data_IF_547458858365
#
_entry.id   IF_547458858365
#
_cell.length_a   1.000
_cell.length_b   1.000
_cell.length_c   1.000
_cell.angle_alpha   90.00
_cell.angle_beta   90.00
_cell.angle_gamma   90.00
#
_symmetry.space_group_name_H-M   'P 1'
#
loop_
_entity.id
_entity.type
_entity.pdbx_description
1 polymer ?
#
# COMPACT_ATOMS: atom_id res chain seq x y z
N UNK A 1 -13.45 1.56 3.44
CA UNK A 1 -13.06 0.67 2.54
C UNK A 1 -12.46 1.51 1.42
N UNK A 2 -11.45 1.56 0.91
CA UNK A 2 -10.87 2.33 -0.34
C UNK A 2 -11.23 1.86 -1.57
N UNK A 3 -12.77 2.18 -2.31
CA UNK A 3 -12.35 1.31 -3.51
C UNK A 3 -11.89 2.53 -5.11
N UNK A 4 -10.96 1.92 -4.90
CA UNK A 4 -9.55 1.71 -6.54
C UNK A 4 -10.77 1.97 -7.57
N UNK A 5 -12.05 2.71 -7.82
CA UNK A 5 -12.65 2.50 -8.83
C UNK A 5 -13.12 4.15 -9.12
N UNK A 6 -12.77 5.16 -8.12
CA UNK A 6 -12.92 6.52 -8.22
C UNK A 6 -12.10 6.98 -9.61
N UNK A 7 -12.31 7.61 -11.04
CA UNK A 7 -11.94 7.65 -11.90
C UNK A 7 -10.55 9.22 -11.54
N UNK A 8 -10.79 9.60 -10.62
CA UNK A 8 -9.81 10.39 -9.91
C UNK A 8 -8.38 9.58 -9.07
N UNK A 9 -8.42 8.17 -9.61
CA UNK A 9 -7.58 7.50 -9.19
C UNK A 9 -6.50 6.88 -10.32
N UNK A 10 -6.92 7.14 -11.77
CA UNK A 10 -5.88 6.70 -12.50
C UNK A 10 -4.69 7.67 -12.55
N UNK A 11 -3.86 6.78 -12.82
CA UNK A 11 -2.26 7.19 -12.60
C UNK A 11 -1.67 7.62 -14.27
N UNK A 12 -2.41 7.41 -15.10
CA UNK A 12 -1.58 7.26 -16.02
C UNK A 12 -1.07 6.17 -16.78
N UNK A 13 -0.53 4.89 -15.92
CA UNK A 13 -0.24 4.44 -16.39
C UNK A 13 -0.84 2.96 -15.86
N UNK A 14 -1.12 1.87 -16.64
CA UNK A 14 -2.01 1.00 -16.99
C UNK A 14 -1.21 -0.27 -15.74
N UNK A 15 -0.53 0.01 -15.99
CA UNK A 15 0.41 -1.43 -14.77
C UNK A 15 0.63 -0.99 -13.72
N UNK A 16 0.79 0.29 -13.66
CA UNK A 16 0.74 0.62 -11.75
C UNK A 16 -0.71 1.02 -11.37
N UNK A 17 -1.86 1.18 -12.40
CA UNK A 17 -3.08 0.98 -12.05
C UNK A 17 -3.63 -0.07 -11.55
N UNK A 18 -3.03 -1.20 -12.25
CA UNK A 18 -2.96 -3.04 -12.05
C UNK A 18 -2.51 -3.06 -10.71
N UNK A 19 -1.70 -3.18 -10.66
CA UNK A 19 -0.79 -3.23 -9.02
C UNK A 19 -1.24 -2.85 -8.36
N UNK A 20 -1.72 -1.54 -8.14
CA UNK A 20 -2.17 -0.95 -7.13
C UNK A 20 -3.47 -1.48 -6.70
N UNK A 21 -4.51 -2.00 -7.75
CA UNK A 21 -6.05 -2.66 -7.43
C UNK A 21 -5.44 -4.04 -7.15
N UNK A 22 -4.74 -4.68 -7.44
CA UNK A 22 -4.15 -6.17 -7.09
C UNK A 22 -4.18 -5.58 -5.24
N UNK A 23 -2.71 -4.45 -4.91
CA UNK A 23 -2.63 -4.92 -3.81
C UNK A 23 -4.10 -3.90 -2.89
N UNK A 24 -4.97 -3.41 -3.12
CA UNK A 24 -6.51 -3.10 -2.40
C UNK A 24 -6.97 -4.33 -2.44
N UNK A 25 -7.05 -4.99 -3.53
CA UNK A 25 -7.63 -6.72 -3.32
C UNK A 25 -7.11 -7.49 -1.68
N UNK A 26 -5.60 -7.30 -2.20
CA UNK A 26 -5.03 -7.97 -0.70
C UNK A 26 -5.05 -7.14 0.27
N UNK A 27 -5.51 -5.88 0.70
CA UNK A 27 -5.42 -5.62 1.82
C UNK A 27 -6.98 -5.99 2.19
N UNK A 28 -8.05 -5.86 1.37
CA UNK A 28 -8.89 -6.38 1.24
C UNK A 28 -9.17 -7.62 2.07
N UNK A 29 -8.82 -8.45 1.30
CA UNK A 29 -8.67 -10.14 1.90
C UNK A 29 -7.93 -9.92 3.30
N UNK A 30 -6.99 -9.41 3.88
CA UNK A 30 -6.63 -9.22 5.15
C UNK A 30 -7.62 -8.75 6.05
N UNK A 31 -8.76 -7.93 5.82
CA UNK A 31 -9.39 -7.08 6.48
C UNK A 31 -10.21 -8.39 6.64
N UNK A 32 -10.39 -8.88 5.63
CA UNK A 32 -11.52 -10.10 6.03
C UNK A 32 -11.02 -11.63 6.62
N UNK A 33 -9.94 -11.35 6.73
CA UNK A 33 -8.90 -12.86 7.84
C UNK A 33 -9.37 -11.77 8.88
N UNK A 34 -8.67 -10.91 9.31
CA UNK A 34 -8.68 -10.36 10.66
C UNK A 34 -9.76 -10.29 11.15
N UNK A 35 -10.97 -9.99 10.36
CA UNK A 35 -12.32 -10.05 10.82
C UNK A 35 -12.97 -11.27 11.28
N UNK A 36 -12.85 -12.21 10.61
CA UNK A 36 -13.40 -13.85 10.60
C UNK A 36 -12.19 -14.85 11.24
N UNK A 37 -10.92 -14.03 11.86
CA UNK A 37 -10.29 -15.12 12.79
C UNK A 37 -10.44 -16.02 13.23
N UNK A 38 -10.29 -17.15 13.10
CA UNK A 38 -10.44 -18.51 13.82
C UNK A 38 -9.73 -19.48 14.78
N UNK A 39 -8.55 -18.23 14.72
CA UNK A 39 -7.58 -18.56 15.56
C UNK A 39 -6.19 -19.89 15.17
N UNK A 40 -6.30 -19.85 13.74
CA UNK A 40 -5.73 -20.91 13.24
C UNK A 40 -4.05 -20.48 12.82
N UNK A 41 -4.14 -19.00 12.61
CA UNK A 41 -2.47 -18.55 12.09
C UNK A 41 -2.55 -17.86 10.73
N UNK A 42 -3.62 -18.10 10.12
CA UNK A 42 -4.20 -17.77 8.29
C UNK A 42 -3.95 -16.07 8.80
N UNK A 43 -4.19 -15.40 9.57
CA UNK A 43 -4.16 -14.04 9.75
C UNK A 43 -2.61 -13.92 9.75
N UNK A 44 -1.82 -14.24 10.71
CA UNK A 44 0.01 -14.26 10.42
C UNK A 44 0.22 -14.46 9.19
N UNK A 45 -0.04 -15.19 8.13
CA UNK A 45 0.44 -15.62 6.83
C UNK A 45 -0.07 -14.55 6.18
N UNK A 46 -0.93 -14.01 6.15
CA UNK A 46 -1.85 -13.33 5.37
C UNK A 46 -1.33 -11.78 5.31
N UNK A 47 -0.98 -11.27 6.89
CA UNK A 47 0.19 -10.64 6.89
C UNK A 47 1.50 -10.66 6.14
N UNK A 48 1.92 -11.24 6.35
CA UNK A 48 3.20 -11.47 5.81
C UNK A 48 3.06 -11.56 4.75
N UNK A 49 2.16 -12.22 3.46
CA UNK A 49 2.31 -11.71 2.11
C UNK A 49 1.74 -10.58 1.61
N UNK A 50 1.04 -10.19 2.67
CA UNK A 50 0.73 -8.58 2.38
C UNK A 50 1.84 -7.62 2.30
N UNK A 51 2.79 -7.95 3.34
CA UNK A 51 3.96 -7.16 3.68
C UNK A 51 5.20 -7.48 2.48
N UNK A 52 5.58 -8.21 2.10
CA UNK A 52 6.74 -8.65 1.25
C UNK A 52 5.87 -7.93 -0.25
N UNK A 53 4.32 -8.60 -0.62
CA UNK A 53 3.93 -7.79 -1.94
C UNK A 53 4.00 -6.36 -1.68
N UNK A 54 4.07 -5.73 -0.81
CA UNK A 54 3.97 -4.11 -0.61
C UNK A 54 5.53 -3.84 -0.61
N UNK A 55 6.65 -4.71 -0.12
CA UNK A 55 7.62 -4.09 -0.11
C UNK A 55 8.42 -4.44 -1.11
N UNK A 56 7.52 -4.97 -2.37
CA UNK A 56 7.93 -5.21 -3.71
C UNK A 56 7.90 -4.43 -4.47
N UNK A 57 6.20 -3.91 -4.16
CA UNK A 57 5.59 -2.60 -4.94
C UNK A 57 6.04 -1.29 -5.26
N UNK A 58 6.83 -1.23 -3.48
CA UNK A 58 7.45 0.20 -2.67
C UNK A 58 9.07 0.52 -3.56
N UNK A 59 9.64 -0.55 -3.54
CA UNK A 59 11.26 -0.99 -4.86
C UNK A 59 10.82 -0.43 -5.97
N UNK A 60 9.62 -0.73 -6.69
CA UNK A 60 9.22 -0.38 -7.55
C UNK A 60 9.80 0.60 -8.22
N UNK A 61 8.63 1.47 -6.96
CA UNK A 61 7.67 3.01 -7.03
C UNK A 61 9.23 4.11 -6.74
N UNK A 62 10.08 3.92 -5.82
CA UNK A 62 11.50 4.11 -5.36
C UNK A 62 12.12 4.39 -6.66
N UNK A 63 12.59 3.33 -7.14
CA UNK A 63 12.88 3.21 -8.34
C UNK A 63 12.80 3.64 -9.64
N UNK A 64 11.57 3.80 -9.96
CA UNK A 64 10.95 4.45 -11.22
C UNK A 64 11.44 6.81 -10.42
N UNK A 65 10.89 6.65 -9.14
CA UNK A 65 10.69 7.73 -8.63
C UNK A 65 12.42 8.38 -8.57
N UNK A 66 13.48 7.92 -8.70
CA UNK A 66 14.90 7.95 -8.49
C UNK A 66 15.15 8.09 -9.72
N UNK A 67 14.67 8.12 -11.37
CA UNK A 67 15.31 8.20 -12.38
C UNK A 67 14.70 9.45 -12.36
N UNK A 68 13.55 10.17 -12.06
CA UNK A 68 12.89 11.60 -12.48
C UNK A 68 13.48 12.37 -11.43
N UNK A 69 12.96 12.06 -9.88
CA UNK A 69 13.90 13.01 -9.03
C UNK A 69 14.55 12.31 -8.03
N UNK A 70 15.61 12.58 -7.19
CA UNK A 70 15.58 12.02 -6.17
C UNK A 70 15.34 12.01 -4.64
N UNK A 71 14.25 13.92 -4.63
CA UNK A 71 14.11 14.04 -3.27
C UNK A 71 12.58 13.58 -3.44
N UNK A 72 11.74 13.36 -4.33
CA UNK A 72 10.92 12.84 -4.45
C UNK A 72 10.93 11.08 -4.17
N UNK A 73 11.61 10.73 -4.32
CA UNK A 73 12.82 9.42 -4.06
C UNK A 73 12.43 9.07 -2.34
N UNK A 74 13.27 10.17 -1.56
CA UNK A 74 13.38 9.92 -0.79
C UNK A 74 12.25 10.04 0.04
N UNK A 75 11.53 11.30 0.10
CA UNK A 75 9.60 11.01 0.64
C UNK A 75 9.16 9.92 0.58
N UNK A 76 9.25 9.39 -0.79
CA UNK A 76 8.48 8.04 -0.86
C UNK A 76 9.18 7.32 0.05
N UNK A 77 10.22 6.73 -0.03
CA UNK A 77 11.36 5.65 0.93
C UNK A 77 10.65 5.27 2.19
N UNK A 78 10.52 7.31 2.75
CA UNK A 78 10.35 7.45 4.32
C UNK A 78 9.00 7.04 4.64
N UNK A 79 7.39 7.27 3.59
CA UNK A 79 6.24 6.89 3.99
C UNK A 79 6.20 5.07 3.90
N UNK A 80 6.49 4.61 2.72
CA UNK A 80 6.75 3.40 2.48
C UNK A 80 7.65 2.29 3.77
N UNK A 81 8.45 3.17 3.96
CA UNK A 81 8.96 2.77 5.36
C UNK A 81 7.80 2.61 6.58
N UNK A 82 7.11 4.16 6.82
CA UNK A 82 6.22 3.87 7.74
C UNK A 82 4.96 2.89 7.16
N UNK A 83 4.57 2.70 6.49
CA UNK A 83 3.27 2.07 6.26
C UNK A 83 4.13 0.16 6.15
N UNK A 84 4.97 0.19 6.04
CA UNK A 84 5.84 -1.61 5.93
C UNK A 84 5.49 -1.56 7.84
N UNK A 85 5.92 -0.41 8.51
CA UNK A 85 6.01 -0.50 9.97
C UNK A 85 4.79 -0.46 10.95
N UNK A 86 3.62 -0.21 10.28
CA UNK A 86 2.14 -0.39 10.74
C UNK A 86 1.81 -2.13 10.15
N UNK A 87 2.13 -2.87 8.73
CA UNK A 87 1.62 -4.05 9.10
C UNK A 87 2.83 -4.60 9.85
N UNK A 88 4.00 -5.09 10.17
CA UNK A 88 4.95 -5.07 11.00
C UNK A 88 3.92 -5.06 12.43
N UNK A 89 3.50 -4.36 13.08
CA UNK A 89 3.16 -3.84 14.18
C UNK A 89 1.87 -4.58 13.90
N UNK A 90 0.82 -4.94 12.91
CA UNK A 90 -0.39 -5.64 13.10
C UNK A 90 0.13 -6.87 13.21
N UNK A 91 1.27 -7.62 12.64
CA UNK A 91 1.74 -8.83 12.35
C UNK A 91 2.34 -9.13 14.00
N UNK A 92 2.56 -8.50 14.57
CA UNK A 92 3.13 -8.58 15.95
C UNK A 92 2.13 -9.19 16.91
N UNK A 93 0.82 -8.16 16.70
CA UNK A 93 -0.69 -7.78 17.43
C UNK A 93 -1.29 -9.60 17.62
N UNK A 94 -1.24 -9.68 16.22
CA UNK A 94 -2.03 -10.99 16.05
C UNK A 94 -1.09 -12.60 16.08
N UNK A 95 0.11 -12.46 16.01
CA UNK A 95 1.37 -13.50 16.51
C UNK A 95 1.20 -13.75 18.15
N UNK A 96 0.68 -12.55 18.92
CA UNK A 96 0.34 -12.25 20.20
C UNK A 96 -0.98 -12.87 20.21
N UNK A 97 -2.00 -12.86 19.75
CA UNK A 97 -3.40 -13.26 19.89
C UNK A 97 -3.94 -11.55 20.04
N UNK A 98 -3.46 -10.67 20.21
CA UNK A 98 -4.33 -9.25 20.45
C UNK A 98 -5.21 -9.11 19.33
N UNK A 99 -6.35 -9.49 19.21
CA UNK A 99 -7.27 -9.20 18.25
C UNK A 99 -7.46 -7.82 18.40
N UNK A 100 -7.80 -7.24 19.18
CA UNK A 100 -7.97 -5.74 19.37
C UNK A 100 -6.95 -5.16 19.00
N UNK A 101 -5.96 -5.06 19.25
CA UNK A 101 -4.80 -4.46 18.55
C UNK A 101 -4.64 -4.07 17.70
N UNK A 102 -4.46 -5.63 16.63
CA UNK A 102 -4.52 -6.00 15.17
C UNK A 102 -5.40 -5.20 14.44
N UNK A 103 -6.85 -5.13 15.43
CA UNK A 103 -8.15 -4.47 14.30
C UNK A 103 -7.72 -2.67 14.39
N UNK A 104 -7.55 -2.62 15.61
CA UNK A 104 -7.17 -1.09 15.41
C UNK A 104 -5.83 -0.57 14.96
N UNK A 105 -4.84 -1.48 14.87
CA UNK A 105 -3.86 -0.79 13.96
C UNK A 105 -3.98 -1.29 12.23
N UNK A 106 -4.47 -1.93 11.96
CA UNK A 106 -5.41 -2.48 10.75
C UNK A 106 -5.88 -1.49 10.22
N UNK A 107 -7.33 -0.50 11.00
CA UNK A 107 -7.82 0.19 10.64
C UNK A 107 -6.66 1.68 10.69
N UNK A 108 -6.10 1.88 11.29
CA UNK A 108 -4.76 3.04 11.08
C UNK A 108 -3.87 2.31 9.59
N UNK A 109 -3.55 1.42 9.54
CA UNK A 109 -2.45 1.28 8.13
C UNK A 109 -3.66 1.71 6.99
N UNK A 110 -4.91 1.13 7.16
CA UNK A 110 -5.92 1.17 6.21
C UNK A 110 -5.88 3.30 5.84
N UNK A 111 -6.31 3.66 6.60
CA UNK A 111 -6.23 4.95 6.69
C UNK A 111 -5.11 5.90 6.57
N UNK A 112 -4.12 5.54 6.64
CA UNK A 112 -2.79 5.74 6.05
C UNK A 112 -2.37 5.76 4.93
N UNK A 113 -2.65 3.93 4.23
CA UNK A 113 -2.29 4.03 2.53
C UNK A 113 -3.43 4.49 1.93
N UNK A 114 -4.84 4.89 2.27
CA UNK A 114 -5.70 5.78 1.66
C UNK A 114 -4.86 7.24 1.29
N UNK A 115 -4.45 7.42 2.63
CA UNK A 115 -3.96 8.56 2.73
C UNK A 115 -2.69 8.85 1.46
N UNK A 116 -1.70 7.55 1.50
CA UNK A 116 -0.51 7.72 0.39
C UNK A 116 -1.24 7.44 -0.77
N UNK A 117 -1.78 7.09 -1.21
CA UNK A 117 -2.38 6.62 -2.56
C UNK A 117 -2.94 8.17 -3.05
N UNK A 118 -3.87 9.06 -2.33
CA UNK A 118 -4.75 10.34 -2.58
C UNK A 118 -3.82 11.46 -2.71
N UNK A 119 -2.41 11.70 -1.71
CA UNK A 119 -1.14 12.19 -1.72
C UNK A 119 -0.28 12.43 -2.51
N UNK A 120 -0.04 11.21 -2.54
CA UNK A 120 1.41 10.78 -2.97
C UNK A 120 1.98 10.05 -4.26
N UNK A 121 1.30 9.02 -3.78
CA UNK A 121 1.19 8.15 -5.38
C UNK A 121 0.57 8.81 -6.81
N UNK A 122 -1.07 8.90 -6.54
CA UNK A 122 -1.73 9.65 -7.87
C UNK A 122 -1.61 10.69 -8.04
N UNK A 123 -0.70 12.14 -7.46
CA UNK A 123 0.26 13.02 -7.83
C UNK A 123 1.31 13.26 -8.46
N UNK A 124 2.20 11.92 -8.20
CA UNK A 124 3.58 11.45 -8.71
C UNK A 124 3.37 11.00 -10.11
N UNK A 125 2.44 10.13 -10.36
CA UNK A 125 2.01 9.31 -11.27
C UNK A 125 1.22 10.24 -12.51
N UNK A 126 0.61 10.97 -12.28
CA UNK A 126 0.64 11.59 -12.87
C UNK A 126 1.52 13.15 -13.14
N UNK A 127 2.35 13.44 -12.55
CA UNK A 127 3.66 14.05 -12.90
C UNK A 127 4.56 13.23 -13.71
N UNK A 128 4.99 12.29 -13.26
CA UNK A 128 5.50 11.17 -14.16
C UNK A 128 5.22 10.62 -15.73
N UNK A 129 3.60 10.65 -16.02
CA UNK A 129 2.74 10.89 -16.96
C UNK A 129 2.83 11.35 -18.04
N UNK A 130 2.87 12.70 -17.58
CA UNK A 130 2.96 14.32 -18.23
C UNK A 130 4.31 14.58 -18.43
N UNK A 131 5.56 13.77 -18.08
CA UNK A 131 6.93 13.79 -18.29
C UNK A 131 6.81 12.97 -19.64
N UNK A 132 6.19 11.82 -19.51
CA UNK A 132 6.76 10.98 -20.89
C UNK A 132 5.55 11.30 -22.08
N UNK A 133 4.99 11.58 -21.93
CA UNK A 133 4.44 12.26 -23.22
C UNK A 133 4.50 14.21 -24.01
N UNK A 134 5.76 14.48 -24.21
CA UNK A 134 6.44 15.69 -24.36
C UNK A 134 5.53 16.64 -25.78
N UNK A 135 4.24 16.01 -26.15
CA UNK A 135 3.43 16.27 -27.55
C UNK A 135 2.09 16.63 -26.95
N UNK A 136 1.70 16.73 -26.00
CA UNK A 136 0.08 17.45 -25.82
C UNK A 136 1.01 18.81 -24.88
#
# INVERSE_FOLDING_TARGET
MTIWNQTDWQSGNPDMDAEHRKLNQMVASLNAVVANDSGIGLDVEAADILHERMRLHFQLEESSARKSDSEAAAILHEDHARLLGLLTQIRAAMAKGDKAAAKDQLRSFNSELAKHDAEIDIPLFRMISKARDPLT
#
